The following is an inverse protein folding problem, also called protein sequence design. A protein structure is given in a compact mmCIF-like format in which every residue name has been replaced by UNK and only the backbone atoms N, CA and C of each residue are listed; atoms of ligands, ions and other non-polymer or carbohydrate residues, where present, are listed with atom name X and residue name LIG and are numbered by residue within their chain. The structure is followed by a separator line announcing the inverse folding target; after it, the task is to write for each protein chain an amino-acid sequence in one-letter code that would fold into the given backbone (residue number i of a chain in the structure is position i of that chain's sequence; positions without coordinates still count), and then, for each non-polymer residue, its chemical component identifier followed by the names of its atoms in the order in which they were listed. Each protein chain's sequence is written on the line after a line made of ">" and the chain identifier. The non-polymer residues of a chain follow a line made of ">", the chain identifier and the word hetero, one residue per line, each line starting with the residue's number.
data_IF_936431912816
#
_entry.id   IF_936431912816
#
_cell.length_a   1.000
_cell.length_b   1.000
_cell.length_c   1.000
_cell.angle_alpha   90.00
_cell.angle_beta   90.00
_cell.angle_gamma   90.00
#
_symmetry.space_group_name_H-M   'P 1'
#
loop_
_entity.id
_entity.type
_entity.pdbx_description
1 polymer ?
#
# COMPACT_ATOMS: atom_id res chain seq x y z
N UNK A 1 -17.88 -12.56 -3.93
CA UNK A 1 -18.11 -10.87 -3.02
C UNK A 1 -18.56 -11.71 -1.59
N UNK A 2 -18.07 -11.05 -0.29
CA UNK A 2 -18.26 -11.59 0.99
C UNK A 2 -19.86 -10.09 1.25
N UNK A 3 -20.24 -10.54 1.88
CA UNK A 3 -21.64 -9.79 2.57
C UNK A 3 -21.30 -9.57 3.82
N UNK A 4 -21.10 -8.44 4.68
CA UNK A 4 -21.14 -8.04 6.03
C UNK A 4 -22.71 -7.75 6.34
N UNK A 5 -23.09 -7.55 7.55
CA UNK A 5 -24.34 -7.24 8.14
C UNK A 5 -24.29 -6.61 9.22
N UNK A 6 -24.29 -4.85 9.37
CA UNK A 6 -24.09 -4.61 10.38
C UNK A 6 -25.34 -4.28 11.26
N UNK A 7 -25.52 -3.94 11.71
CA UNK A 7 -26.18 -3.60 13.52
C UNK A 7 -27.68 -2.86 13.02
N UNK A 8 -28.21 -2.26 11.94
CA UNK A 8 -28.57 -1.11 11.27
C UNK A 8 -29.44 -2.04 9.72
N UNK A 9 -29.23 -3.37 9.72
CA UNK A 9 -29.57 -4.21 8.73
C UNK A 9 -28.85 -3.52 7.15
N UNK A 10 -28.41 -2.65 7.00
CA UNK A 10 -27.44 -2.08 6.07
C UNK A 10 -26.42 -3.13 5.52
N UNK A 11 -26.22 -4.29 3.98
CA UNK A 11 -25.74 -4.93 3.65
C UNK A 11 -24.25 -4.05 3.25
N UNK A 12 -22.91 -3.94 3.80
CA UNK A 12 -22.08 -4.20 2.85
C UNK A 12 -21.10 -5.15 1.86
N UNK A 13 -21.15 -4.87 0.56
CA UNK A 13 -20.33 -5.38 -0.10
C UNK A 13 -18.82 -5.30 0.41
N UNK A 14 -18.04 -6.53 0.26
CA UNK A 14 -16.70 -6.73 0.57
C UNK A 14 -16.42 -7.60 -0.36
N UNK A 15 -15.28 -6.64 -1.24
CA UNK A 15 -14.58 -7.45 -2.09
C UNK A 15 -13.60 -7.39 -2.21
N UNK A 16 -12.66 -8.28 -2.52
CA UNK A 16 -11.30 -8.96 -2.20
C UNK A 16 -10.61 -8.75 -3.84
N UNK A 17 -9.22 -7.82 -3.63
CA UNK A 17 -8.11 -7.21 -4.46
C UNK A 17 -7.30 -8.53 -4.45
N UNK A 18 -6.93 -8.68 -5.52
CA UNK A 18 -5.69 -9.89 -6.11
C UNK A 18 -4.90 -9.20 -7.62
N UNK A 19 -4.35 -8.40 -7.09
CA UNK A 19 -3.32 -8.03 -8.46
C UNK A 19 -2.26 -9.34 -8.66
N UNK A 20 -1.81 -10.30 -9.98
CA UNK A 20 -0.63 -10.69 -9.99
C UNK A 20 0.50 -9.86 -10.38
N UNK A 21 -0.01 -8.64 -10.46
CA UNK A 21 1.14 -7.35 -10.44
C UNK A 21 1.74 -7.02 -9.24
N UNK A 22 1.37 -7.37 -7.83
CA UNK A 22 2.13 -7.41 -6.93
C UNK A 22 1.77 -8.43 -5.83
N UNK A 23 3.31 -8.35 -5.10
CA UNK A 23 3.50 -9.55 -4.52
C UNK A 23 1.81 -10.54 -3.96
N UNK A 24 2.22 -12.01 -4.12
CA UNK A 24 0.60 -12.64 -3.79
C UNK A 24 0.58 -12.37 -1.90
N UNK A 25 -0.30 -12.40 -1.33
CA UNK A 25 -1.09 -12.33 -0.04
C UNK A 25 -0.57 -13.43 0.18
N UNK A 26 0.70 -13.71 1.37
CA UNK A 26 1.09 -15.14 1.65
C UNK A 26 0.90 -14.81 3.61
N UNK A 27 -0.10 -15.63 3.37
CA UNK A 27 -0.86 -15.78 5.01
C UNK A 27 -2.63 -15.03 5.16
N UNK A 28 -2.77 -14.86 6.64
CA UNK A 28 -4.01 -14.39 6.73
C UNK A 28 -4.64 -13.27 6.86
N UNK A 29 -4.42 -12.07 5.07
CA UNK A 29 -4.73 -11.46 5.08
C UNK A 29 -4.98 -11.16 3.58
N UNK A 30 -5.42 -9.84 2.64
CA UNK A 30 -5.88 -10.02 1.42
C UNK A 30 -4.58 -8.71 0.80
N UNK A 31 -4.44 -8.48 -0.39
CA UNK A 31 -3.39 -7.53 -0.70
C UNK A 31 -4.16 -6.15 -0.24
N UNK A 32 -5.67 -6.27 -0.71
CA UNK A 32 -6.64 -5.25 0.04
C UNK A 32 -8.10 -5.45 -0.28
N UNK A 33 -8.64 -4.61 0.13
CA UNK A 33 -10.29 -4.91 0.21
C UNK A 33 -11.26 -3.79 0.06
N UNK A 34 -11.76 -3.72 -0.88
CA UNK A 34 -12.75 -2.78 -1.41
C UNK A 34 -14.57 -2.83 -0.55
N UNK A 35 -14.87 -1.91 0.23
CA UNK A 35 -16.00 -2.01 0.64
C UNK A 35 -16.46 -0.44 0.64
N UNK A 36 -17.43 -0.86 -0.57
CA UNK A 36 -18.58 0.21 -0.87
C UNK A 36 -17.25 0.90 -2.04
N UNK A 37 -16.89 2.25 -1.72
CA UNK A 37 -16.25 3.10 -2.74
C UNK A 37 -14.81 2.94 -2.40
N UNK A 38 -14.56 2.17 -1.12
CA UNK A 38 -13.20 2.98 0.04
C UNK A 38 -12.34 1.16 -0.59
N UNK A 39 -11.35 1.53 -1.25
CA UNK A 39 -10.05 0.47 -0.51
C UNK A 39 -9.27 0.50 0.10
N UNK A 40 -9.26 -0.23 0.69
CA UNK A 40 -7.95 -0.26 2.15
C UNK A 40 -7.09 -1.52 1.48
N UNK A 41 -5.81 -0.80 1.00
CA UNK A 41 -4.61 -1.57 0.74
C UNK A 41 -3.73 -2.44 2.32
N UNK A 42 -3.45 -3.32 2.10
CA UNK A 42 -2.37 -3.89 2.83
C UNK A 42 -1.71 -3.26 2.78
N UNK A 43 -0.57 -3.41 3.57
CA UNK A 43 1.29 -2.66 4.03
C UNK A 43 1.90 -3.60 2.68
N UNK A 44 2.10 -3.32 1.41
CA UNK A 44 3.37 -3.16 0.64
C UNK A 44 5.01 -3.36 1.33
N UNK A 45 5.10 -4.40 1.30
CA UNK A 45 7.00 -4.43 1.26
C UNK A 45 7.70 -4.10 -0.11
N UNK A 46 8.97 -3.86 -0.20
CA UNK A 46 9.77 -3.90 -1.24
C UNK A 46 9.71 -4.82 -2.05
N UNK A 47 9.16 -6.29 -2.02
CA UNK A 47 9.29 -7.08 -2.55
C UNK A 47 8.90 -7.04 -4.79
N UNK A 48 9.65 -7.56 -5.41
CA UNK A 48 9.93 -7.95 -6.74
C UNK A 48 8.58 -8.80 -6.82
N UNK A 49 7.48 -8.79 -7.48
CA UNK A 49 6.77 -9.18 -8.01
C UNK A 49 7.24 -10.56 -9.23
N UNK A 50 8.07 -10.26 -9.51
CA UNK A 50 8.42 -11.18 -10.82
C UNK A 50 9.87 -12.06 -10.10
N UNK A 51 10.34 -11.99 -8.98
CA UNK A 51 11.20 -12.44 -7.94
C UNK A 51 11.03 -13.18 -6.70
N UNK A 52 9.93 -12.93 -6.32
CA UNK A 52 9.61 -12.68 -5.01
C UNK A 52 10.49 -12.39 -4.02
N UNK A 53 10.96 -11.92 -4.28
CA UNK A 53 12.57 -11.01 -3.05
C UNK A 53 12.65 -9.92 -3.12
N UNK A 54 12.62 -9.12 -2.10
CA UNK A 54 13.40 -7.31 -2.16
C UNK A 54 14.07 -6.82 -3.40
N UNK A 55 13.42 -5.91 -4.14
CA UNK A 55 14.43 -5.14 -4.74
C UNK A 55 15.96 -4.88 -4.45
N UNK A 56 16.75 -4.91 -5.25
CA UNK A 56 18.38 -4.14 -5.11
C UNK A 56 18.50 -2.93 -5.02
N UNK A 57 19.01 -2.44 -4.05
CA UNK A 57 19.09 -1.02 -3.99
C UNK A 57 19.21 -0.86 -2.33
N UNK A 58 18.78 0.35 -2.10
CA UNK A 58 18.83 1.23 -1.10
C UNK A 58 17.63 1.40 -0.32
N UNK A 59 17.27 2.47 0.20
CA UNK A 59 15.90 2.95 0.65
C UNK A 59 15.14 3.94 -0.38
N UNK A 60 15.37 4.20 -1.13
CA UNK A 60 14.92 5.11 -2.45
C UNK A 60 14.49 4.11 -3.33
N UNK A 61 15.09 2.87 -3.68
CA UNK A 61 14.55 1.52 -4.63
C UNK A 61 13.39 0.96 -3.70
N UNK A 62 14.04 0.66 -2.75
CA UNK A 62 12.74 0.06 -1.77
C UNK A 62 11.62 0.62 -1.74
N UNK A 63 11.49 2.16 -1.59
CA UNK A 63 10.30 3.04 -1.72
C UNK A 63 9.26 2.78 -2.68
N UNK A 64 10.53 2.70 -3.60
CA UNK A 64 9.67 3.14 -5.00
C UNK A 64 8.76 1.79 -5.56
N UNK A 65 9.65 0.43 -5.44
CA UNK A 65 9.11 -0.87 -5.62
C UNK A 65 7.52 -0.64 -4.72
N UNK A 66 8.07 -0.34 -2.84
CA UNK A 66 6.21 -0.51 -2.97
C UNK A 66 5.58 0.62 -2.85
N UNK A 67 5.92 1.73 -3.53
CA UNK A 67 4.93 2.07 -4.19
C UNK A 67 4.49 1.53 -5.79
N UNK A 68 5.04 0.97 -6.29
CA UNK A 68 4.91 0.39 -7.28
C UNK A 68 4.01 -0.25 -7.22
N UNK A 69 4.20 -1.33 -5.94
CA UNK A 69 3.22 -2.38 -5.92
C UNK A 69 1.54 -2.15 -5.15
N UNK A 70 1.50 -0.92 -4.51
CA UNK A 70 0.45 -0.30 -4.08
C UNK A 70 -0.36 0.44 -5.28
N UNK A 71 0.17 0.57 -6.65
CA UNK A 71 -0.01 0.83 -7.90
C UNK A 71 -0.89 -0.04 -8.60
N UNK A 72 -0.39 -1.01 -8.75
CA UNK A 72 -0.68 -1.96 -9.31
C UNK A 72 -1.87 -2.69 -8.63
N UNK A 73 -1.77 -2.79 -7.70
CA UNK A 73 -2.50 -3.02 -6.31
C UNK A 73 -4.39 -2.16 -6.95
N UNK A 74 -3.81 -1.07 -6.88
CA UNK A 74 -5.09 -0.16 -7.11
C UNK A 74 -5.57 -0.43 -8.73
N UNK A 75 -4.72 -0.04 -9.38
CA UNK A 75 -5.55 -0.35 -11.20
C UNK A 75 -6.01 -1.67 -11.90
N UNK A 76 -5.70 -2.74 -10.76
CA UNK A 76 -5.73 -4.01 -10.95
C UNK A 76 -7.77 -4.06 -10.84
N UNK A 77 -8.27 -2.48 -9.76
CA UNK A 77 -9.79 -2.10 -10.00
C UNK A 77 -9.92 -0.93 -9.93
N UNK A 78 -9.17 -0.42 -10.94
CA UNK A 78 -9.56 0.87 -11.23
C UNK A 78 -9.60 2.20 -10.83
N UNK A 79 -8.82 1.77 -9.76
CA UNK A 79 -8.45 3.03 -8.89
C UNK A 79 -6.87 3.79 -9.18
N UNK A 80 -6.65 4.43 -8.89
CA UNK A 80 -5.38 5.38 -9.10
C UNK A 80 -4.58 5.59 -8.16
N UNK A 81 -3.61 6.14 -7.40
CA UNK A 81 -2.59 6.72 -6.53
C UNK A 81 -3.33 8.37 -6.32
N UNK A 82 -3.70 8.70 -7.51
CA UNK A 82 -4.32 10.18 -7.62
C UNK A 82 -5.71 9.97 -6.52
N UNK A 83 -6.31 8.31 -6.26
CA UNK A 83 -7.42 8.44 -5.52
C UNK A 83 -7.00 7.89 -4.31
N UNK A 84 -5.88 7.50 -3.76
CA UNK A 84 -5.60 7.95 -2.47
C UNK A 84 -5.90 8.99 -1.56
N UNK A 85 -6.12 8.71 -0.37
CA UNK A 85 -6.89 9.89 0.91
C UNK A 85 -5.82 9.82 1.63
N UNK A 86 -5.40 8.54 2.27
CA UNK A 86 -4.56 8.40 3.57
C UNK A 86 -3.49 7.43 2.85
N UNK A 87 -2.13 7.92 3.28
CA UNK A 87 -1.00 7.34 3.52
C UNK A 87 -0.76 6.65 4.63
N UNK A 88 0.06 6.08 5.33
CA UNK A 88 1.26 5.12 6.34
C UNK A 88 1.83 5.08 5.83
N UNK A 89 3.42 5.26 6.18
CA UNK A 89 4.44 4.79 5.68
C UNK A 89 5.47 4.35 6.91
N UNK A 90 5.88 3.56 7.17
CA UNK A 90 6.61 2.50 8.07
C UNK A 90 7.66 2.91 7.99
N UNK A 91 9.19 3.29 8.83
CA UNK A 91 10.80 3.49 8.04
C UNK A 91 11.37 3.01 9.10
N UNK A 92 12.32 2.02 8.70
CA UNK A 92 13.74 1.12 10.34
C UNK A 92 14.05 2.47 10.29
N UNK A 93 14.19 3.88 9.74
CA UNK A 93 14.98 4.40 10.23
C UNK A 93 14.50 5.97 9.69
N UNK A 94 14.40 6.76 10.68
CA UNK A 94 14.04 8.27 10.23
C UNK A 94 15.32 9.07 9.58
N UNK A 95 16.42 8.96 9.33
CA UNK A 95 17.16 9.41 8.83
C UNK A 95 17.21 9.43 7.21
N UNK A 96 15.77 8.80 6.78
CA UNK A 96 15.65 8.38 5.27
C UNK A 96 14.26 8.87 4.90
N UNK A 97 13.84 10.53 6.13
CA UNK A 97 12.98 11.00 5.81
C UNK A 97 12.71 12.24 4.54
N UNK A 98 14.02 12.85 4.81
CA UNK A 98 14.07 13.52 3.07
C UNK A 98 14.32 13.24 2.08
N UNK A 99 14.44 11.42 1.93
CA UNK A 99 14.39 10.75 0.76
C UNK A 99 13.11 10.03 0.24
N UNK A 100 12.30 9.79 1.55
CA UNK A 100 10.84 9.81 1.63
C UNK A 100 10.25 10.94 0.85
N UNK A 101 10.12 11.77 1.18
CA UNK A 101 9.55 12.72 0.48
C UNK A 101 9.90 13.13 -1.50
N UNK A 102 11.22 12.71 -1.26
CA UNK A 102 11.76 12.95 -2.93
C UNK A 102 11.50 11.94 -3.95
N UNK A 103 11.39 10.92 -3.01
CA UNK A 103 10.72 9.47 -4.07
C UNK A 103 8.75 9.79 -3.84
N UNK A 104 8.14 9.75 -2.66
CA UNK A 104 7.04 10.23 -2.59
C UNK A 104 6.33 11.25 -3.91
N UNK A 105 6.96 12.29 -3.83
CA UNK A 105 6.69 13.31 -5.24
C UNK A 105 6.56 12.54 -6.38
N UNK A 106 7.42 11.63 -6.66
CA UNK A 106 7.59 10.90 -7.83
C UNK A 106 5.93 9.95 -8.21
N UNK A 107 5.20 9.81 -7.35
CA UNK A 107 4.26 8.98 -7.27
C UNK A 107 2.80 9.53 -6.97
N UNK A 108 2.96 10.47 -6.13
CA UNK A 108 1.34 11.34 -5.63
C UNK A 108 1.48 12.86 -6.05
N UNK A 109 0.90 13.56 -6.53
CA UNK A 109 0.47 14.69 -7.03
C UNK A 109 -0.60 15.23 -5.95
N UNK A 110 -0.66 16.17 -6.30
CA UNK A 110 -1.55 17.84 -5.69
C UNK A 110 -2.84 17.02 -6.18
N UNK A 111 -3.83 17.42 -5.12
CA UNK A 111 -3.67 17.25 -4.05
C UNK A 111 -3.15 16.42 -3.30
N UNK A 112 -2.10 16.26 -2.46
CA UNK A 112 -1.50 15.03 -1.61
C UNK A 112 -2.74 14.21 -0.77
N UNK A 113 -2.35 13.10 -0.76
CA UNK A 113 -3.12 12.50 0.48
C UNK A 113 -2.69 12.78 1.67
N UNK A 114 -3.47 12.98 2.70
CA UNK A 114 -3.14 12.46 4.18
C UNK A 114 -1.59 11.83 4.56
N UNK A 115 -1.08 12.05 5.44
CA UNK A 115 0.06 10.82 5.60
C UNK A 115 0.59 11.13 6.77
N UNK A 116 0.99 9.73 7.43
CA UNK A 116 1.98 9.34 8.50
C UNK A 116 2.96 8.94 8.20
N UNK A 117 3.75 9.44 8.55
CA UNK A 117 4.94 8.63 8.70
C UNK A 117 6.23 8.89 9.80
N UNK A 118 6.68 7.53 10.25
CA UNK A 118 7.46 6.99 11.60
C UNK A 118 8.31 5.93 11.66
N UNK A 119 9.12 6.16 12.28
CA UNK A 119 10.16 4.79 12.95
C UNK A 119 8.91 3.68 13.48
N UNK A 120 9.61 2.50 13.00
CA UNK A 120 9.26 1.44 13.76
C UNK A 120 10.23 0.52 14.16
N UNK A 121 10.34 -0.20 15.29
CA UNK A 121 11.11 -1.11 15.97
C UNK A 121 11.83 -2.08 14.82
N UNK A 122 10.66 -2.31 13.77
CA UNK A 122 11.52 -3.68 12.73
C UNK A 122 10.50 -3.44 11.70
N UNK A 123 10.95 -3.89 10.66
CA UNK A 123 10.15 -4.23 9.82
C UNK A 123 10.20 -5.82 9.19
N UNK A 124 9.17 -6.39 8.50
CA UNK A 124 9.73 -8.19 7.90
C UNK A 124 11.08 -8.09 7.18
N UNK A 125 11.59 -9.14 7.57
CA UNK A 125 13.01 -9.29 6.85
C UNK A 125 13.96 -8.25 6.47
N UNK A 126 13.82 -7.38 7.52
CA UNK A 126 15.09 -6.07 7.38
C UNK A 126 14.61 -5.05 6.34
N UNK A 127 13.33 -4.67 6.14
CA UNK A 127 13.11 -3.91 4.93
C UNK A 127 13.12 -2.33 5.33
N UNK A 128 13.40 -1.48 4.73
CA UNK A 128 13.75 -0.20 5.59
C UNK A 128 13.24 0.99 5.09
N UNK A 129 11.38 0.20 4.61
CA UNK A 129 10.07 0.54 4.85
C UNK A 129 8.95 -0.25 4.42
N UNK A 130 8.00 -0.13 4.58
CA UNK A 130 6.57 -0.32 4.05
C UNK A 130 5.61 0.86 3.88
N UNK A 131 4.51 0.64 3.55
CA UNK A 131 3.90 1.27 2.84
C UNK A 131 2.12 0.56 3.05
N UNK A 132 0.92 1.54 2.94
CA UNK A 132 -0.29 1.24 3.20
C UNK A 132 -1.31 2.33 2.53
N UNK A 133 -2.03 2.55 2.16
CA UNK A 133 -3.22 3.35 1.76
C UNK A 133 -4.59 3.23 1.84
N UNK A 134 -5.26 4.00 2.25
CA UNK A 134 -6.74 3.85 1.46
C UNK A 134 -7.23 4.94 0.65
N UNK A 135 -7.95 4.25 -0.39
CA UNK A 135 -8.44 5.06 -1.19
C UNK A 135 -9.97 5.12 -1.85
N UNK A 136 -10.30 6.33 -2.50
CA UNK A 136 -11.63 6.30 -2.43
C UNK A 136 -11.88 6.69 -3.64
N UNK A 137 -13.07 6.62 -4.46
CA UNK A 137 -13.50 6.44 -5.84
C UNK A 137 -14.77 6.64 -6.07
#
# INVERSE_FOLDING_TARGET
>A
MHKLINVYNTIIMKKVVASPKAPAAVGTYSQAIIADNTLYASGQLPIDPATGNFVKGGFKEQLAQSLQNLKNVLESEGYTLADAVKVTVYLSDMSNFASLNEVYAQYFIQPYPARVAFEVAALPKGALVEVDLIAVK
#
